data_IF_496081020240
#
_entry.id   IF_496081020240
#
_cell.length_a   1.000
_cell.length_b   1.000
_cell.length_c   1.000
_cell.angle_alpha   90.00
_cell.angle_beta   90.00
_cell.angle_gamma   90.00
#
_symmetry.space_group_name_H-M   'P 1'
#
loop_
_entity.id
_entity.type
_entity.pdbx_description
1 polymer ?
#
# COMPACT_ATOMS: atom_id res chain seq x y z
N UNK A 1 8.26 5.88 83.60
CA UNK A 1 7.82 5.66 82.63
C UNK A 1 8.61 4.51 81.59
N UNK A 2 7.80 3.49 81.06
CA UNK A 2 8.29 2.05 80.62
C UNK A 2 8.89 2.25 79.44
N UNK A 3 10.31 1.71 79.28
CA UNK A 3 10.44 1.61 77.68
C UNK A 3 10.05 1.20 76.46
N UNK A 4 8.45 0.49 76.98
CA UNK A 4 6.88 0.22 76.10
C UNK A 4 6.95 1.29 75.64
N UNK A 5 6.66 2.39 76.66
CA UNK A 5 5.59 3.73 76.00
C UNK A 5 6.56 4.62 74.80
N UNK A 6 7.90 4.66 75.64
CA UNK A 6 9.04 5.32 75.10
C UNK A 6 9.02 5.10 73.54
N UNK A 7 9.24 3.24 73.17
CA UNK A 7 8.94 2.91 71.77
C UNK A 7 7.91 3.27 71.11
N UNK A 8 6.44 2.95 71.66
CA UNK A 8 5.16 3.12 71.18
C UNK A 8 5.29 4.84 70.41
N UNK A 9 5.81 5.81 71.66
CA UNK A 9 5.72 7.51 71.13
C UNK A 9 6.93 7.23 70.18
N UNK A 10 8.25 6.33 69.72
CA UNK A 10 8.76 6.86 68.42
C UNK A 10 8.30 6.01 67.29
N UNK A 11 7.76 5.08 67.38
CA UNK A 11 7.02 4.36 66.55
C UNK A 11 5.88 5.44 65.76
N UNK A 12 4.82 5.62 66.42
CA UNK A 12 3.99 7.06 66.20
C UNK A 12 4.33 7.93 65.34
N UNK A 13 5.32 8.53 65.74
CA UNK A 13 6.04 9.65 64.66
C UNK A 13 7.02 9.52 63.99
N UNK A 14 7.50 8.39 63.55
CA UNK A 14 8.06 7.76 62.24
C UNK A 14 7.53 7.15 61.51
N UNK A 15 5.92 6.77 61.93
CA UNK A 15 4.68 6.49 61.08
C UNK A 15 4.16 8.00 60.70
N UNK A 16 4.26 8.97 61.51
CA UNK A 16 3.61 9.96 60.94
C UNK A 16 4.65 10.59 60.00
N UNK A 17 5.83 10.65 60.26
CA UNK A 17 6.89 11.05 59.07
C UNK A 17 6.74 10.64 57.73
N UNK A 18 7.18 8.84 57.69
CA UNK A 18 6.84 8.20 56.18
C UNK A 18 5.44 8.18 55.86
N UNK A 19 4.29 8.76 56.41
CA UNK A 19 3.29 9.37 56.02
C UNK A 19 3.47 10.57 54.99
N UNK A 20 3.90 11.38 55.87
CA UNK A 20 4.04 13.00 55.09
C UNK A 20 4.90 12.56 54.00
N UNK A 21 6.23 11.72 54.36
CA UNK A 21 7.01 11.80 52.96
C UNK A 21 6.11 11.12 51.55
N UNK A 22 5.16 10.13 51.99
CA UNK A 22 5.05 9.66 51.09
C UNK A 22 3.46 10.67 50.54
N UNK A 23 3.08 10.93 51.12
CA UNK A 23 2.02 12.07 50.49
C UNK A 23 2.85 13.06 49.90
N UNK A 24 4.15 13.67 50.05
CA UNK A 24 4.49 14.63 49.21
C UNK A 24 4.87 13.68 48.00
N UNK A 25 5.56 12.64 47.90
CA UNK A 25 6.02 11.87 46.71
C UNK A 25 4.89 11.88 45.54
N UNK A 26 3.84 10.72 46.19
CA UNK A 26 2.27 11.10 45.75
C UNK A 26 2.11 11.99 44.87
N UNK A 27 2.18 13.18 45.88
CA UNK A 27 1.74 14.35 45.38
C UNK A 27 2.64 15.17 44.12
N UNK A 28 3.92 15.41 44.06
CA UNK A 28 4.92 15.49 43.07
C UNK A 28 4.79 13.77 41.68
N UNK A 29 4.65 12.98 42.15
CA UNK A 29 4.66 12.04 40.98
C UNK A 29 3.41 12.41 40.43
N UNK A 30 2.84 12.74 41.02
CA UNK A 30 0.59 12.79 40.06
C UNK A 30 0.91 13.88 39.62
N UNK A 31 1.56 15.14 39.76
CA UNK A 31 1.52 16.31 39.09
C UNK A 31 2.39 16.54 37.64
N UNK A 32 3.54 15.14 37.80
CA UNK A 32 4.47 14.70 36.25
C UNK A 32 3.17 14.03 35.72
N UNK A 33 2.78 13.00 36.18
CA UNK A 33 2.01 11.93 35.12
C UNK A 33 1.11 13.05 34.36
N UNK A 34 0.58 14.16 34.68
CA UNK A 34 -0.47 14.67 33.76
C UNK A 34 0.31 15.80 32.43
N UNK A 35 1.76 16.36 32.18
CA UNK A 35 2.48 16.72 31.24
C UNK A 35 2.71 15.72 30.80
N UNK A 36 2.96 14.11 31.15
CA UNK A 36 3.71 13.36 30.36
C UNK A 36 2.52 12.55 29.48
N UNK A 37 1.43 12.95 30.08
CA UNK A 37 -0.10 12.48 29.49
C UNK A 37 -0.53 12.89 27.98
N UNK A 38 -0.17 14.32 28.75
CA UNK A 38 -0.27 15.34 27.14
C UNK A 38 0.64 15.37 26.27
N UNK A 39 1.76 15.28 26.42
CA UNK A 39 2.98 15.08 25.39
C UNK A 39 2.26 13.46 24.85
N UNK A 40 2.11 12.30 25.37
CA UNK A 40 1.73 11.06 25.05
C UNK A 40 0.51 11.10 23.88
N UNK A 41 -0.46 11.86 24.12
CA UNK A 41 -1.70 12.46 23.39
C UNK A 41 -1.19 12.86 22.00
N UNK A 42 0.01 13.57 21.55
CA UNK A 42 0.05 14.53 21.06
C UNK A 42 1.00 13.74 20.43
N UNK A 43 1.97 12.62 20.49
CA UNK A 43 2.75 11.96 20.08
C UNK A 43 2.03 11.09 19.71
N UNK A 44 0.80 10.64 19.71
CA UNK A 44 -0.07 9.36 19.04
C UNK A 44 -0.89 10.16 18.06
N UNK A 45 -1.28 11.01 18.27
CA UNK A 45 -1.72 11.96 16.90
C UNK A 45 -0.66 11.84 15.92
N UNK A 46 0.78 12.52 16.38
CA UNK A 46 1.33 12.54 15.02
C UNK A 46 1.69 11.18 14.63
N UNK A 47 1.58 10.44 15.28
CA UNK A 47 2.08 8.71 14.51
C UNK A 47 1.13 8.30 13.91
N UNK A 48 -0.15 8.10 14.21
CA UNK A 48 -1.40 8.16 13.87
C UNK A 48 -1.10 8.77 12.56
N UNK A 49 -1.30 9.91 12.11
CA UNK A 49 -1.44 10.97 11.27
C UNK A 49 -0.11 10.60 10.34
N UNK A 50 1.02 10.08 10.54
CA UNK A 50 2.43 9.74 10.22
C UNK A 50 1.76 8.26 9.50
N UNK A 51 1.33 7.22 10.19
CA UNK A 51 1.05 5.50 9.86
C UNK A 51 -0.19 6.04 8.40
N UNK A 52 -0.92 6.96 8.70
CA UNK A 52 -2.07 7.21 7.47
C UNK A 52 -1.38 7.57 6.73
N UNK A 53 -0.50 8.67 6.55
CA UNK A 53 0.22 9.20 5.85
C UNK A 53 1.30 8.09 4.62
N UNK A 54 1.77 6.98 5.66
CA UNK A 54 2.47 6.28 4.90
C UNK A 54 1.45 5.06 4.24
N UNK A 55 0.58 4.70 4.71
CA UNK A 55 -0.43 3.86 3.86
C UNK A 55 -1.03 4.49 2.67
N UNK A 56 -1.05 5.61 2.23
CA UNK A 56 -1.60 6.45 1.54
C UNK A 56 -0.47 6.46 0.41
N UNK A 57 0.73 6.13 0.99
CA UNK A 57 2.05 6.18 -0.41
C UNK A 57 2.28 4.77 -0.46
N UNK A 58 2.20 4.14 0.33
CA UNK A 58 1.71 2.58 0.08
C UNK A 58 1.21 2.18 -0.79
N UNK A 59 0.14 2.53 -0.66
CA UNK A 59 -1.00 2.24 -2.06
C UNK A 59 -0.63 2.58 -2.82
N UNK A 60 -0.24 3.74 -3.50
CA UNK A 60 -0.35 4.65 -4.44
C UNK A 60 1.17 4.13 -5.17
N UNK A 61 2.29 3.90 -4.33
CA UNK A 61 3.12 3.06 -5.40
C UNK A 61 3.17 1.96 -5.78
N UNK A 62 2.06 0.92 -5.28
CA UNK A 62 1.64 -0.45 -5.37
C UNK A 62 0.68 -0.40 -6.62
N UNK A 63 0.12 0.89 -6.37
CA UNK A 63 -0.91 1.48 -8.11
C UNK A 63 -0.26 1.56 -9.17
N UNK A 64 1.05 2.55 -8.68
CA UNK A 64 1.67 3.65 -9.93
C UNK A 64 2.71 1.57 -10.62
N UNK A 65 3.19 1.04 -9.58
CA UNK A 65 3.98 -0.44 -10.13
C UNK A 65 3.13 -0.65 -10.86
N UNK A 66 1.61 -1.03 -10.52
CA UNK A 66 1.14 -2.15 -11.65
C UNK A 66 0.49 -1.57 -13.10
N UNK A 67 0.41 0.20 -12.65
CA UNK A 67 0.14 0.71 -14.20
C UNK A 67 1.35 0.48 -15.19
N UNK A 68 2.66 0.71 -14.45
CA UNK A 68 3.88 0.79 -14.76
C UNK A 68 4.30 -0.43 -15.51
N UNK A 69 4.07 -1.44 -15.16
CA UNK A 69 4.01 -2.89 -15.45
C UNK A 69 3.12 -3.47 -16.49
N UNK A 70 1.77 -2.60 -16.66
CA UNK A 70 0.99 -2.78 -17.33
C UNK A 70 1.79 -1.76 -18.97
N UNK A 71 1.83 -0.61 -18.39
CA UNK A 71 2.32 -0.34 -19.89
C UNK A 71 3.54 -0.60 -20.42
N UNK A 72 4.54 -0.72 -19.93
CA UNK A 72 6.09 -1.33 -20.22
C UNK A 72 5.61 -3.00 -20.83
N UNK A 73 4.55 -3.80 -20.85
CA UNK A 73 4.17 -4.87 -21.50
C UNK A 73 3.74 -4.43 -22.17
N UNK A 74 2.82 -3.61 -22.61
CA UNK A 74 2.07 -3.36 -23.72
C UNK A 74 3.02 -2.65 -24.92
N UNK A 75 3.70 -1.61 -24.20
CA UNK A 75 4.57 -1.17 -25.14
C UNK A 75 5.60 -2.33 -25.58
N UNK A 76 6.15 -3.15 -24.46
CA UNK A 76 6.53 -4.40 -25.67
C UNK A 76 6.02 -5.27 -26.35
N UNK A 77 5.05 -5.39 -26.05
CA UNK A 77 4.16 -6.74 -27.19
C UNK A 77 3.85 -5.84 -28.23
N UNK A 78 4.22 -4.87 -28.83
CA UNK A 78 4.49 -4.00 -30.21
C UNK A 78 5.83 -4.15 -30.60
N UNK A 79 6.38 -4.80 -29.76
CA UNK A 79 7.70 -5.12 -31.20
C UNK A 79 7.69 -6.63 -31.31
N UNK A 80 7.95 -7.12 -32.79
CA UNK A 80 7.61 -8.26 -33.25
C UNK A 80 8.63 -9.37 -32.47
N UNK A 81 9.81 -8.93 -32.13
CA UNK A 81 10.69 -9.92 -31.32
C UNK A 81 10.49 -10.11 -29.98
N UNK A 82 9.55 -9.80 -29.23
CA UNK A 82 9.54 -10.33 -27.70
C UNK A 82 8.64 -10.32 -26.85
N UNK A 83 7.81 -11.46 -27.47
CA UNK A 83 6.89 -11.51 -27.11
C UNK A 83 7.18 -12.97 -26.21
N UNK A 84 7.32 -13.26 -24.89
CA UNK A 84 7.87 -13.77 -24.15
C UNK A 84 6.77 -14.52 -23.35
N UNK A 85 6.58 -16.08 -22.69
CA UNK A 85 5.57 -16.68 -21.84
C UNK A 85 6.00 -15.67 -20.46
N UNK A 86 7.32 -15.43 -20.52
CA UNK A 86 7.59 -14.60 -19.40
C UNK A 86 7.02 -13.28 -18.86
N UNK A 87 6.46 -12.27 -19.99
CA UNK A 87 5.93 -11.01 -20.29
C UNK A 87 4.73 -11.33 -19.71
N UNK A 88 4.04 -12.68 -20.48
CA UNK A 88 2.71 -13.00 -20.44
C UNK A 88 2.44 -13.26 -18.80
N UNK A 89 3.16 -14.28 -18.39
CA UNK A 89 3.34 -14.14 -16.89
C UNK A 89 3.12 -13.28 -15.61
N UNK A 90 3.90 -12.24 -15.84
CA UNK A 90 4.32 -11.17 -15.75
C UNK A 90 2.80 -9.79 -15.60
N UNK A 91 2.90 -9.70 -16.72
CA UNK A 91 1.04 -9.14 -17.30
C UNK A 91 -0.42 -9.49 -16.01
N UNK A 92 -0.33 -11.05 -16.52
CA UNK A 92 -1.09 -12.20 -15.66
C UNK A 92 -1.30 -11.64 -14.48
N UNK A 93 0.00 -11.59 -13.70
CA UNK A 93 0.05 -11.15 -12.18
C UNK A 93 -0.08 -9.89 -12.02
N UNK A 94 0.04 -8.71 -13.03
CA UNK A 94 -0.50 -7.53 -12.88
C UNK A 94 -1.49 -7.16 -12.62
N UNK A 95 -2.39 -8.19 -13.38
CA UNK A 95 -4.23 -7.39 -13.88
C UNK A 95 -4.25 -8.58 -12.70
N UNK A 96 -4.09 -9.56 -12.34
CA UNK A 96 -4.70 -10.48 -11.15
C UNK A 96 -4.74 -9.39 -10.04
N UNK A 97 -3.47 -8.84 -9.48
CA UNK A 97 -3.07 -8.37 -8.27
C UNK A 97 -3.84 -6.58 -8.62
N UNK A 98 -4.24 -6.35 -9.91
CA UNK A 98 -5.13 -4.92 -9.82
C UNK A 98 -6.43 -5.10 -9.23
N UNK A 99 -6.90 -6.44 -9.45
CA UNK A 99 -8.22 -6.69 -8.78
C UNK A 99 -8.45 -6.09 -7.32
N UNK A 100 -7.25 -5.80 -6.48
CA UNK A 100 -7.57 -5.69 -5.03
C UNK A 100 -6.81 -4.39 -4.91
N UNK A 101 -6.18 -3.52 -5.93
CA UNK A 101 -5.89 -2.30 -5.29
C UNK A 101 -6.67 -1.67 -5.97
N UNK A 102 -6.98 -1.40 -7.30
CA UNK A 102 -7.66 -0.71 -8.11
C UNK A 102 -9.80 -1.51 -7.88
N UNK A 103 -10.51 -0.32 -8.85
CA UNK A 103 -11.65 -0.48 -8.75
C UNK A 103 -11.82 -1.50 -9.59
N UNK A 104 -13.24 -2.52 -9.65
CA UNK A 104 -13.38 -3.92 -10.22
C UNK A 104 -13.41 -3.83 -12.23
N UNK A 105 -13.94 -2.04 -12.59
CA UNK A 105 -13.42 -1.88 -13.70
C UNK A 105 -11.96 -1.88 -14.30
N UNK A 106 -10.89 -1.21 -13.66
CA UNK A 106 -9.06 -1.77 -13.87
C UNK A 106 -9.24 -3.38 -14.08
N UNK A 107 -9.39 -4.01 -13.54
CA UNK A 107 -9.38 -5.51 -13.53
C UNK A 107 -9.96 -6.32 -14.56
N UNK A 108 -11.74 -5.69 -14.99
CA UNK A 108 -12.34 -6.34 -15.98
C UNK A 108 -11.78 -5.36 -17.17
N UNK A 109 -11.21 -4.44 -17.76
CA UNK A 109 -10.38 -3.98 -18.22
C UNK A 109 -9.25 -4.81 -19.27
N UNK A 110 -8.37 -4.63 -18.00
CA UNK A 110 -7.23 -5.40 -18.71
C UNK A 110 -7.69 -6.97 -18.72
N UNK A 111 -8.52 -7.48 -18.40
CA UNK A 111 -9.10 -9.14 -18.53
C UNK A 111 -9.76 -9.09 -19.85
N UNK A 112 -10.29 -8.58 -19.91
CA UNK A 112 -11.70 -8.63 -21.40
C UNK A 112 -11.19 -8.03 -22.39
N UNK A 113 -10.35 -6.53 -22.25
CA UNK A 113 -9.88 -6.05 -23.75
C UNK A 113 -8.32 -6.27 -23.95
N UNK A 114 -7.57 -6.31 -23.08
CA UNK A 114 -5.72 -6.25 -22.83
C UNK A 114 -5.58 -7.65 -23.04
N UNK A 115 -5.48 -8.39 -22.39
CA UNK A 115 -5.07 -9.80 -22.02
C UNK A 115 -5.67 -10.55 -23.85
N UNK A 116 -7.01 -10.78 -24.27
CA UNK A 116 -7.69 -11.29 -24.99
C UNK A 116 -6.83 -10.87 -26.50
N UNK A 117 -5.96 -9.20 -26.42
CA UNK A 117 -5.43 -9.16 -27.71
C UNK A 117 -3.52 -9.14 -27.84
N UNK A 118 -3.21 -9.36 -26.73
CA UNK A 118 -2.75 -9.72 -26.15
C UNK A 118 -2.16 -11.80 -26.38
N UNK A 119 -3.01 -12.34 -25.77
CA UNK A 119 -3.20 -13.62 -26.38
C UNK A 119 -3.29 -14.07 -27.82
N UNK A 120 -3.68 -13.37 -28.33
CA UNK A 120 -4.11 -13.82 -29.77
C UNK A 120 -3.03 -13.71 -30.45
N UNK A 121 -2.18 -12.20 -30.41
CA UNK A 121 -1.41 -12.01 -30.78
C UNK A 121 0.07 -13.00 -30.99
N UNK A 122 0.14 -13.62 -29.17
CA UNK A 122 0.94 -14.31 -29.24
C UNK A 122 0.72 -16.19 -29.91
N UNK A 123 -0.31 -16.30 -29.78
CA UNK A 123 -0.56 -17.37 -30.83
C UNK A 123 -0.70 -17.26 -32.34
N UNK A 124 -0.69 -16.53 -32.94
CA UNK A 124 -0.31 -15.94 -34.40
C UNK A 124 0.84 -16.02 -34.60
N UNK A 125 1.83 -15.67 -33.66
CA UNK A 125 3.35 -15.20 -33.63
C UNK A 125 4.04 -16.64 -33.86
N UNK A 126 3.51 -17.62 -32.62
CA UNK A 126 3.58 -19.01 -32.54
C UNK A 126 3.81 -19.75 -33.85
N UNK A 127 2.57 -19.16 -35.04
CA UNK A 127 2.23 -19.85 -35.60
C UNK A 127 3.60 -20.03 -37.21
N UNK A 128 4.33 -20.83 -37.48
CA UNK A 128 5.53 -20.72 -38.47
C UNK A 128 4.91 -20.52 -40.00
N UNK A 129 3.92 -20.27 -40.23
CA UNK A 129 3.40 -19.78 -41.17
C UNK A 129 2.14 -19.19 -41.51
N UNK A 130 2.18 -17.37 -41.64
CA UNK A 130 0.72 -17.22 -41.70
C UNK A 130 0.55 -16.49 -43.18
N UNK A 131 -0.75 -16.62 -43.29
CA UNK A 131 -1.46 -16.41 -44.45
C UNK A 131 -1.49 -15.04 -44.49
N UNK A 132 -1.46 -14.14 -45.85
CA UNK A 132 -1.35 -12.60 -45.65
C UNK A 132 -2.99 -12.14 -45.27
N UNK A 133 -3.86 -13.12 -45.21
CA UNK A 133 -5.16 -12.56 -44.25
C UNK A 133 -4.60 -12.44 -42.82
N UNK A 134 -3.98 -13.75 -42.10
CA UNK A 134 -3.34 -13.76 -41.08
C UNK A 134 -2.55 -12.46 -40.60
N UNK A 135 -1.55 -12.25 -41.49
CA UNK A 135 -0.28 -10.97 -41.58
C UNK A 135 -1.41 -9.95 -40.82
N UNK A 136 -2.23 -9.53 -41.68
CA UNK A 136 -3.29 -7.97 -42.05
C UNK A 136 -4.16 -8.07 -40.27
N UNK A 137 -4.54 -9.81 -40.14
CA UNK A 137 -5.20 -9.70 -38.59
C UNK A 137 -4.37 -9.34 -37.60
N UNK A 138 -2.57 -10.06 -37.63
CA UNK A 138 -1.74 -9.99 -36.64
C UNK A 138 -1.69 -7.99 -36.65
N UNK A 139 -1.29 -7.53 -37.52
CA UNK A 139 -0.95 -5.81 -37.74
C UNK A 139 -2.23 -5.18 -37.25
N UNK A 140 -3.39 -5.35 -37.22
CA UNK A 140 -4.69 -4.63 -36.75
C UNK A 140 -4.83 -4.76 -35.19
N UNK A 141 -4.53 -6.31 -34.67
CA UNK A 141 -4.45 -6.39 -33.19
C UNK A 141 -3.52 -6.12 -32.80
N UNK A 142 -2.17 -5.69 -33.22
CA UNK A 142 -1.12 -4.58 -32.56
C UNK A 142 -1.50 -3.31 -32.59
N UNK A 143 -2.11 -2.97 -33.94
CA UNK A 143 -2.61 -1.58 -33.65
C UNK A 143 -3.23 -1.35 -32.86
N UNK A 144 -4.52 -2.31 -32.41
CA UNK A 144 -5.62 -2.20 -31.43
C UNK A 144 -4.57 -2.35 -29.85
N UNK A 145 -3.73 -2.67 -29.74
CA UNK A 145 -2.85 -2.45 -28.67
C UNK A 145 -2.47 -1.55 -28.29
N UNK A 146 -1.91 -0.84 -29.37
CA UNK A 146 -1.38 0.94 -29.55
C UNK A 146 -2.56 1.28 -29.01
N UNK A 147 -3.95 1.48 -29.60
CA UNK A 147 -4.59 2.11 -29.30
C UNK A 147 -5.15 2.25 -27.47
N UNK A 148 -5.22 0.88 -27.12
CA UNK A 148 -4.94 0.86 -25.47
C UNK A 148 -4.07 1.62 -24.93
N UNK A 149 -3.25 1.24 -25.66
CA UNK A 149 -1.63 2.34 -24.69
C UNK A 149 -1.75 3.82 -24.87
N UNK A 150 -2.64 4.35 -26.38
CA UNK A 150 -1.93 5.79 -26.13
C UNK A 150 -3.86 6.31 -25.80
N UNK A 151 -4.49 5.82 -25.71
CA UNK A 151 -5.69 6.31 -25.56
C UNK A 151 -6.22 6.03 -23.83
N UNK A 152 -6.31 4.25 -23.37
CA UNK A 152 -7.57 3.89 -22.86
C UNK A 152 -6.79 3.65 -21.43
N UNK A 153 -5.50 3.24 -22.08
CA UNK A 153 -4.47 2.82 -20.46
C UNK A 153 -4.77 3.83 -19.31
N UNK A 154 -4.61 5.09 -20.19
CA UNK A 154 -4.31 6.40 -19.15
C UNK A 154 -6.02 6.68 -18.91
N UNK A 155 -7.14 6.61 -19.45
CA UNK A 155 -7.86 7.21 -19.43
C UNK A 155 -8.51 5.97 -17.85
N UNK A 156 -8.75 5.03 -17.91
CA UNK A 156 -8.77 3.71 -17.00
C UNK A 156 -8.15 3.84 -15.81
N UNK A 157 -6.78 4.16 -15.54
CA UNK A 157 -6.20 4.10 -14.46
C UNK A 157 -5.73 5.39 -14.24
N UNK A 158 -5.99 6.35 -14.66
CA UNK A 158 -5.58 8.20 -14.22
C UNK A 158 -6.25 8.12 -13.24
N UNK A 159 -7.48 8.16 -13.09
CA UNK A 159 -8.38 8.28 -11.93
C UNK A 159 -7.70 7.92 -10.78
N UNK A 160 -7.49 6.54 -10.27
CA UNK A 160 -7.22 6.23 -9.26
C UNK A 160 -5.95 6.14 -9.03
N UNK A 161 -4.44 6.93 -9.86
CA UNK A 161 -3.26 7.55 -9.46
C UNK A 161 -2.95 8.52 -8.95
N UNK A 162 -3.67 8.77 -7.71
CA UNK A 162 -3.67 10.34 -6.98
C UNK A 162 -3.61 10.06 -5.65
N UNK A 163 -2.82 10.82 -5.18
CA UNK A 163 -2.68 10.22 -3.48
C UNK A 163 -3.64 10.79 -2.41
N UNK A 164 -5.03 11.73 -3.28
CA UNK A 164 -5.94 11.86 -3.17
C UNK A 164 -7.16 10.79 -2.49
N UNK A 165 -6.73 9.81 -1.68
CA UNK A 165 -7.71 8.63 -2.24
C UNK A 165 -8.54 8.47 -1.00
#
# INVERSE_FOLDING_TARGET
>A
MSTSDLLAFFNSVVTLTAAVVAALVTYRIGKGQKDISERQAEVAEREAKTSYNKLKLDLFDRRLSIYDVVCDIVDEWTLPENHTSERKARFVTAMNSSRWIFPEEVYQYLKHEVYPEMNDLQVMQHRSELTEEEKKDCLRTEARLMGHRDQRIDQVFGPHLTLEA
#
